data_IF_901030939433
#
_entry.id   IF_901030939433
#
_cell.length_a   1.000
_cell.length_b   1.000
_cell.length_c   1.000
_cell.angle_alpha   90.00
_cell.angle_beta   90.00
_cell.angle_gamma   90.00
#
_symmetry.space_group_name_H-M   'P 1'
#
loop_
_entity.id
_entity.type
_entity.pdbx_description
1 polymer ?
#
# COMPACT_ATOMS: atom_id res chain seq x y z
N UNK A 1 -14.08 -10.84 21.42
CA UNK A 1 -15.34 -11.03 22.31
C UNK A 1 -14.46 -12.41 23.25
N UNK A 2 -13.23 -13.11 23.10
CA UNK A 2 -12.66 -13.98 23.97
C UNK A 2 -12.00 -13.32 24.88
N UNK A 3 -11.62 -11.97 24.61
CA UNK A 3 -10.96 -11.42 26.03
C UNK A 3 -12.14 -11.00 27.34
N UNK A 4 -13.17 -10.78 26.62
CA UNK A 4 -15.20 -10.28 27.94
C UNK A 4 -15.49 -12.16 28.03
N UNK A 5 -15.18 -12.95 27.47
CA UNK A 5 -15.58 -14.14 28.08
C UNK A 5 -14.16 -14.49 29.34
N UNK A 6 -13.07 -14.07 29.37
CA UNK A 6 -12.22 -14.58 29.98
C UNK A 6 -12.25 -13.17 31.61
N UNK A 7 -12.42 -12.13 31.33
CA UNK A 7 -13.39 -10.89 32.08
C UNK A 7 -14.24 -11.62 33.20
N UNK A 8 -15.25 -12.29 32.74
CA UNK A 8 -16.57 -12.73 33.24
C UNK A 8 -16.24 -14.46 33.86
N UNK A 9 -15.56 -15.31 32.99
CA UNK A 9 -15.25 -16.25 33.79
C UNK A 9 -15.09 -16.89 34.81
N UNK A 10 -14.55 -15.71 35.75
CA UNK A 10 -14.59 -15.66 37.28
C UNK A 10 -16.04 -15.55 38.21
N UNK A 11 -17.18 -14.97 37.33
CA UNK A 11 -18.12 -14.75 37.82
C UNK A 11 -19.12 -15.70 37.33
N UNK A 12 -19.13 -16.23 36.04
CA UNK A 12 -20.33 -16.91 35.18
C UNK A 12 -19.58 -18.08 34.62
N UNK A 13 -20.15 -19.34 34.54
CA UNK A 13 -19.88 -20.23 33.53
C UNK A 13 -19.90 -19.98 32.17
N UNK A 14 -18.52 -20.54 31.59
CA UNK A 14 -18.57 -20.52 30.40
C UNK A 14 -19.52 -20.30 29.05
N UNK A 15 -20.47 -21.27 29.36
CA UNK A 15 -21.49 -21.63 28.47
C UNK A 15 -22.40 -20.54 28.34
N UNK A 16 -23.06 -20.27 29.86
CA UNK A 16 -24.05 -19.31 29.94
C UNK A 16 -23.58 -17.88 28.91
N UNK A 17 -22.36 -17.19 29.06
CA UNK A 17 -21.74 -16.30 28.12
C UNK A 17 -21.93 -16.22 27.37
N UNK A 18 -21.52 -17.21 26.50
CA UNK A 18 -21.17 -17.82 25.20
C UNK A 18 -22.78 -17.71 24.31
N UNK A 19 -23.76 -18.23 25.60
CA UNK A 19 -25.58 -18.61 25.13
C UNK A 19 -25.91 -16.71 24.90
N UNK A 20 -25.08 -15.77 25.35
CA UNK A 20 -25.94 -14.89 25.82
C UNK A 20 -24.92 -13.86 24.51
N UNK A 21 -23.68 -14.48 23.89
CA UNK A 21 -22.66 -13.76 23.06
C UNK A 21 -22.87 -14.37 21.50
N UNK A 22 -24.39 -15.41 21.48
CA UNK A 22 -24.35 -16.24 20.34
C UNK A 22 -22.90 -16.85 19.71
N UNK A 23 -22.49 -17.24 20.49
CA UNK A 23 -21.42 -18.04 19.96
C UNK A 23 -21.08 -19.28 20.68
N UNK A 24 -20.80 -20.88 19.59
CA UNK A 24 -20.82 -21.82 20.36
C UNK A 24 -19.31 -22.06 21.02
N UNK A 25 -19.44 -22.92 22.51
CA UNK A 25 -18.65 -23.23 23.82
C UNK A 25 -17.33 -23.58 23.04
N UNK A 26 -17.41 -24.27 21.95
CA UNK A 26 -16.27 -25.02 21.19
C UNK A 26 -15.06 -23.86 20.49
N UNK A 27 -15.79 -22.97 20.02
CA UNK A 27 -15.01 -21.97 19.50
C UNK A 27 -14.19 -21.08 20.61
N UNK A 28 -14.84 -20.71 21.63
CA UNK A 28 -13.81 -20.19 22.76
C UNK A 28 -12.95 -21.31 23.36
N UNK A 29 -13.15 -22.85 23.82
CA UNK A 29 -12.09 -23.90 23.52
C UNK A 29 -11.11 -23.76 22.37
N UNK A 30 -11.73 -24.07 21.64
CA UNK A 30 -10.38 -23.51 20.44
C UNK A 30 -9.15 -22.55 20.48
N UNK A 31 -10.25 -21.58 20.48
CA UNK A 31 -9.36 -20.00 21.00
C UNK A 31 -8.32 -20.09 22.41
N UNK A 32 -9.11 -20.47 23.36
CA UNK A 32 -8.01 -20.94 24.60
C UNK A 32 -7.12 -22.02 24.26
N UNK A 33 -7.43 -23.07 23.65
CA UNK A 33 -6.34 -23.78 23.50
C UNK A 33 -5.18 -23.13 22.06
N UNK A 34 -5.51 -22.52 21.00
CA UNK A 34 -4.78 -21.82 20.57
C UNK A 34 -3.78 -20.71 21.29
N UNK A 35 -4.53 -20.54 22.29
CA UNK A 35 -3.47 -19.45 23.42
C UNK A 35 -2.44 -20.30 23.82
N UNK A 36 -3.40 -21.51 24.52
CA UNK A 36 -2.33 -21.92 25.52
C UNK A 36 -1.32 -22.95 25.05
N UNK A 37 -1.58 -23.54 23.73
CA UNK A 37 -0.97 -24.45 23.01
C UNK A 37 -0.16 -23.94 21.76
N UNK A 38 1.05 -23.11 21.82
CA UNK A 38 1.11 -22.76 20.63
C UNK A 38 1.55 -23.53 19.05
N UNK A 39 1.59 -24.61 19.02
CA UNK A 39 1.41 -25.75 18.08
C UNK A 39 -0.04 -25.61 16.92
N UNK A 40 -0.65 -25.18 18.32
CA UNK A 40 -2.23 -25.19 17.38
C UNK A 40 -2.63 -23.79 17.03
N UNK A 41 -1.90 -22.89 17.05
CA UNK A 41 -1.61 -21.32 15.87
C UNK A 41 -1.61 -22.08 14.47
N UNK A 42 -1.92 -20.84 13.49
CA UNK A 42 -1.65 -21.17 12.36
C UNK A 42 -0.37 -20.89 11.86
N UNK A 43 -0.17 -21.89 11.19
CA UNK A 43 1.15 -21.81 10.45
C UNK A 43 1.95 -20.21 9.81
N UNK A 44 1.06 -19.40 9.82
CA UNK A 44 1.19 -17.77 9.48
C UNK A 44 1.41 -17.29 10.79
N UNK A 45 0.89 -17.57 11.96
CA UNK A 45 0.98 -17.18 13.69
C UNK A 45 2.53 -17.62 13.95
N UNK A 46 3.00 -19.09 13.74
CA UNK A 46 3.66 -19.40 14.30
C UNK A 46 4.99 -18.93 13.92
N UNK A 47 5.17 -18.52 12.66
CA UNK A 47 6.16 -18.11 11.41
C UNK A 47 6.09 -16.61 12.32
N UNK A 48 5.17 -15.90 12.35
CA UNK A 48 5.10 -14.75 12.93
C UNK A 48 5.50 -14.29 14.22
N UNK A 49 5.48 -15.38 15.38
CA UNK A 49 5.88 -15.21 16.50
C UNK A 49 7.22 -15.20 16.66
N UNK A 50 8.03 -16.36 15.74
CA UNK A 50 9.52 -16.62 15.39
C UNK A 50 10.02 -15.91 15.04
N UNK A 51 9.38 -15.15 14.13
CA UNK A 51 10.26 -13.60 13.49
C UNK A 51 10.04 -12.58 14.30
N UNK A 52 8.98 -12.46 15.48
CA UNK A 52 8.90 -11.32 16.37
C UNK A 52 10.49 -11.12 17.48
N UNK A 53 10.47 -13.00 17.29
CA UNK A 53 11.96 -12.89 18.31
C UNK A 53 13.48 -13.04 17.43
N UNK A 54 13.07 -13.09 16.46
CA UNK A 54 14.80 -13.03 16.03
C UNK A 54 14.42 -11.34 15.34
N UNK A 55 13.59 -10.15 15.21
CA UNK A 55 13.70 -9.40 15.30
C UNK A 55 13.74 -8.43 16.33
N UNK A 56 13.27 -9.07 17.94
CA UNK A 56 13.39 -8.08 18.97
C UNK A 56 15.12 -8.54 19.54
N UNK A 57 15.61 -9.91 19.30
CA UNK A 57 17.18 -10.04 19.23
C UNK A 57 18.38 -9.27 18.61
N UNK A 58 17.94 -8.84 17.49
CA UNK A 58 18.81 -8.15 16.41
C UNK A 58 18.59 -6.83 16.57
N UNK A 59 17.48 -6.10 17.20
CA UNK A 59 17.05 -5.08 17.18
C UNK A 59 17.96 -4.58 18.52
N UNK A 60 17.98 -5.46 19.82
CA UNK A 60 18.45 -5.28 20.97
C UNK A 60 19.73 -5.42 20.96
N UNK A 61 20.25 -6.75 20.00
CA UNK A 61 22.33 -6.24 19.82
C UNK A 61 22.50 -5.10 19.25
N UNK A 62 21.60 -4.68 18.45
CA UNK A 62 21.98 -3.65 17.62
C UNK A 62 22.05 -1.92 18.82
N UNK A 63 21.68 -2.02 19.82
CA UNK A 63 21.60 -1.14 20.91
C UNK A 63 20.12 -0.18 20.14
N UNK A 64 18.79 -0.68 19.74
CA UNK A 64 17.96 -0.19 19.28
C UNK A 64 18.07 0.57 18.40
N UNK A 65 19.18 0.66 17.41
CA UNK A 65 19.63 1.56 16.60
C UNK A 65 18.89 1.30 15.03
N UNK A 66 18.82 -0.16 15.00
CA UNK A 66 18.49 -0.53 13.44
C UNK A 66 16.59 -0.18 13.06
N UNK A 67 16.33 0.25 12.56
CA UNK A 67 15.07 0.48 11.85
C UNK A 67 14.55 -1.10 11.02
N UNK A 68 13.47 -1.39 10.51
CA UNK A 68 13.03 -2.38 9.64
C UNK A 68 14.05 -2.79 8.61
N UNK A 69 14.25 -1.81 7.79
CA UNK A 69 15.10 -2.32 6.94
C UNK A 69 16.65 -2.53 7.08
N UNK A 70 16.70 -2.02 8.05
CA UNK A 70 18.33 -3.32 8.58
C UNK A 70 18.42 -4.11 8.98
N UNK A 71 17.03 -4.23 10.29
CA UNK A 71 16.83 -5.80 11.11
C UNK A 71 16.45 -6.39 10.16
N UNK A 72 15.59 -6.54 9.07
CA UNK A 72 15.71 -7.38 7.51
C UNK A 72 16.77 -7.58 7.04
N UNK A 73 17.79 -6.62 6.57
CA UNK A 73 18.92 -7.14 6.35
C UNK A 73 20.04 -7.74 7.08
N UNK A 74 20.23 -7.35 8.12
CA UNK A 74 21.03 -8.46 9.24
C UNK A 74 20.03 -10.17 9.02
N UNK A 75 18.77 -10.27 9.08
CA UNK A 75 18.39 -11.37 9.70
C UNK A 75 18.62 -12.37 8.60
N UNK A 76 18.33 -11.24 6.99
CA UNK A 76 19.16 -11.76 5.93
C UNK A 76 20.70 -12.34 5.99
N UNK A 77 21.42 -11.72 6.80
CA UNK A 77 22.45 -12.31 6.70
C UNK A 77 23.16 -13.54 7.18
N UNK A 78 22.39 -13.53 8.83
CA UNK A 78 22.64 -14.45 9.77
C UNK A 78 21.74 -15.67 9.17
N UNK A 79 20.32 -15.52 8.99
CA UNK A 79 19.82 -16.81 9.05
C UNK A 79 18.98 -17.41 7.35
N UNK A 80 19.64 -16.27 6.75
CA UNK A 80 19.13 -16.51 5.22
C UNK A 80 17.63 -15.80 4.98
N UNK A 81 17.04 -16.50 4.20
CA UNK A 81 15.75 -15.50 3.69
C UNK A 81 14.86 -15.77 4.16
N UNK A 82 14.89 -15.91 5.46
CA UNK A 82 13.42 -15.79 6.49
C UNK A 82 12.34 -15.40 6.04
N UNK A 83 12.13 -14.30 5.93
CA UNK A 83 11.39 -12.95 5.52
C UNK A 83 11.36 -12.11 4.01
N UNK A 84 10.57 -11.98 3.76
CA UNK A 84 10.41 -10.44 3.25
C UNK A 84 10.08 -9.64 3.83
N UNK A 85 10.57 -8.17 3.61
CA UNK A 85 10.75 -6.80 4.08
C UNK A 85 9.27 -6.62 4.85
N UNK A 86 7.91 -7.07 4.29
CA UNK A 86 7.04 -6.08 4.73
C UNK A 86 6.38 -6.75 5.86
N UNK A 87 6.49 -7.82 6.13
CA UNK A 87 6.06 -8.99 7.37
C UNK A 87 7.40 -8.20 8.70
N UNK A 88 8.53 -8.04 8.30
CA UNK A 88 9.23 -7.44 9.40
C UNK A 88 8.55 -5.93 9.62
N UNK A 89 8.62 -5.00 8.86
CA UNK A 89 7.77 -3.96 8.96
C UNK A 89 6.84 -3.71 9.87
N UNK A 90 5.96 -4.57 9.41
CA UNK A 90 4.13 -4.73 10.07
C UNK A 90 4.41 -5.33 12.12
N UNK A 91 5.62 -6.25 11.69
CA UNK A 91 5.53 -6.74 13.01
C UNK A 91 6.55 -5.83 13.96
N UNK A 92 7.38 -5.02 13.60
CA UNK A 92 7.85 -4.36 14.42
C UNK A 92 7.15 -3.17 14.81
N UNK A 93 5.97 -2.51 14.12
CA UNK A 93 4.80 -1.93 14.21
C UNK A 93 4.12 -2.10 15.45
N UNK A 94 3.64 -3.38 15.08
CA UNK A 94 2.67 -4.41 16.12
C UNK A 94 3.76 -4.40 18.08
N UNK A 95 4.94 -4.70 17.50
CA UNK A 95 5.56 -4.84 19.03
C UNK A 95 5.98 -3.39 19.41
N UNK A 96 5.29 -2.15 18.65
CA UNK A 96 6.11 -0.92 19.33
C UNK A 96 8.12 -0.60 19.01
N UNK A 97 8.35 -1.52 17.93
CA UNK A 97 9.89 -1.20 17.74
C UNK A 97 10.40 -0.19 16.37
N UNK A 98 11.14 0.51 16.77
CA UNK A 98 11.35 1.84 15.85
C UNK A 98 13.05 2.07 16.55
N UNK A 99 13.42 1.88 14.67
CA UNK A 99 15.02 2.77 14.75
C UNK A 99 15.03 3.69 15.13
N UNK A 100 16.62 4.02 15.67
CA UNK A 100 16.88 5.63 16.22
C UNK A 100 16.88 6.48 14.77
N UNK A 101 15.89 7.75 14.80
CA UNK A 101 15.54 8.32 13.85
C UNK A 101 16.55 9.32 14.33
N UNK A 102 17.82 10.34 13.34
CA UNK A 102 18.34 11.63 13.54
C UNK A 102 17.63 12.58 13.03
N UNK A 103 17.11 13.35 13.87
CA UNK A 103 16.46 15.07 13.72
C UNK A 103 15.15 14.31 14.19
N UNK A 104 13.96 15.78 14.35
CA UNK A 104 12.98 15.99 14.23
C UNK A 104 12.13 15.28 12.84
N UNK A 105 11.27 14.68 12.72
CA UNK A 105 10.48 14.12 11.71
C UNK A 105 9.94 15.61 11.13
N UNK A 106 10.40 16.40 10.08
CA UNK A 106 9.81 16.79 9.64
C UNK A 106 8.08 17.17 9.65
N UNK A 107 7.80 18.24 10.61
CA UNK A 107 5.84 18.43 11.16
C UNK A 107 5.87 19.15 9.76
N UNK A 108 4.86 18.38 8.77
CA UNK A 108 4.35 19.35 7.65
C UNK A 108 3.00 19.47 8.38
N UNK A 109 2.48 20.81 7.81
CA UNK A 109 1.71 21.70 8.19
C UNK A 109 0.28 20.83 7.72
N UNK A 110 -0.03 20.81 9.25
CA UNK A 110 -1.77 19.44 9.41
C UNK A 110 -2.48 20.72 8.30
N UNK A 111 -3.23 19.82 7.24
CA UNK A 111 -4.26 20.64 7.06
C UNK A 111 -5.30 20.91 7.82
N UNK A 112 -5.82 22.00 7.97
CA UNK A 112 -6.92 22.60 8.62
C UNK A 112 -8.08 22.00 7.97
N UNK A 113 -8.79 21.03 9.29
CA UNK A 113 -10.10 20.31 8.52
C UNK A 113 -11.18 21.34 8.65
N UNK A 114 -11.32 22.63 9.39
CA UNK A 114 -12.26 23.21 9.18
C UNK A 114 -12.09 24.60 8.07
N UNK A 115 -10.94 24.61 7.38
CA UNK A 115 -10.40 25.39 6.06
C UNK A 115 -11.58 24.15 4.45
N UNK A 116 -12.57 25.46 4.18
CA UNK A 116 -13.04 24.92 3.16
C UNK A 116 -11.73 24.04 1.73
N UNK A 117 -11.87 23.14 1.78
CA UNK A 117 -11.34 22.98 0.41
C UNK A 117 -11.40 23.97 -0.95
N UNK A 118 -10.45 24.51 -1.49
CA UNK A 118 -10.74 24.70 -3.28
C UNK A 118 -11.89 24.33 -3.86
N UNK A 119 -12.96 25.06 -4.25
CA UNK A 119 -13.91 24.24 -5.11
C UNK A 119 -12.99 23.39 -6.47
N UNK A 120 -13.77 22.43 -6.46
CA UNK A 120 -12.59 21.97 -7.71
C UNK A 120 -13.36 22.08 -8.92
N UNK A 121 -12.87 23.44 -9.75
CA UNK A 121 -13.01 24.09 -10.98
C UNK A 121 -12.98 23.15 -11.97
N UNK A 122 -12.40 21.78 -12.09
CA UNK A 122 -11.86 21.02 -13.07
C UNK A 122 -12.98 19.49 -12.88
N UNK A 123 -13.75 19.47 -11.95
CA UNK A 123 -14.67 18.81 -11.57
C UNK A 123 -13.67 17.53 -11.99
N UNK A 124 -13.12 16.87 -11.82
CA UNK A 124 -12.49 15.97 -11.85
C UNK A 124 -12.87 14.58 -11.12
N UNK A 125 -12.98 13.34 -11.74
CA UNK A 125 -13.55 12.48 -10.84
C UNK A 125 -12.42 11.44 -9.78
N UNK A 126 -12.41 11.15 -9.23
CA UNK A 126 -11.28 10.62 -8.77
C UNK A 126 -11.84 9.07 -8.17
N UNK A 127 -12.23 8.18 -9.09
CA UNK A 127 -13.11 7.10 -9.20
C UNK A 127 -11.48 6.28 -8.75
N UNK A 128 -11.50 4.97 -8.73
CA UNK A 128 -10.82 4.46 -9.09
C UNK A 128 -10.29 3.43 -10.43
N UNK A 129 -10.67 3.95 -11.39
CA UNK A 129 -11.24 3.63 -12.95
C UNK A 129 -9.74 5.32 -13.61
N UNK A 130 -10.40 6.30 -13.04
CA UNK A 130 -9.40 7.07 -13.35
C UNK A 130 -7.68 6.86 -12.78
N UNK A 131 -7.73 6.86 -11.91
CA UNK A 131 -6.30 6.26 -11.23
C UNK A 131 -5.76 5.49 -11.75
N UNK A 132 -6.85 4.14 -11.96
CA UNK A 132 -6.25 2.89 -13.08
C UNK A 132 -5.12 3.16 -14.14
N UNK A 133 -6.54 4.45 -15.06
CA UNK A 133 -5.96 4.26 -16.06
C UNK A 133 -4.31 5.32 -16.14
N UNK A 134 -4.40 6.33 -15.34
CA UNK A 134 -3.23 7.36 -15.30
C UNK A 134 -2.23 6.46 -14.83
N UNK A 135 -2.01 5.57 -13.83
CA UNK A 135 -1.23 4.55 -13.42
C UNK A 135 -0.64 3.68 -14.49
N UNK A 136 -1.10 3.07 -15.42
CA UNK A 136 -1.07 2.77 -16.48
C UNK A 136 -0.11 3.25 -17.41
N UNK A 137 -0.54 4.11 -17.60
CA UNK A 137 0.42 5.26 -18.38
C UNK A 137 1.15 5.87 -18.04
N UNK A 138 1.03 6.21 -16.77
CA UNK A 138 2.81 6.46 -16.26
C UNK A 138 3.75 5.98 -15.32
N UNK A 139 3.27 3.84 -16.20
CA UNK A 139 4.15 2.98 -16.15
C UNK A 139 4.52 2.89 -17.26
N UNK A 140 3.65 3.15 -18.46
CA UNK A 140 4.03 3.29 -19.84
C UNK A 140 5.51 4.03 -19.92
N UNK A 141 5.24 5.29 -20.01
CA UNK A 141 6.24 6.69 -19.81
C UNK A 141 7.56 6.52 -19.13
N UNK A 142 7.33 5.68 -18.08
CA UNK A 142 8.93 5.43 -17.19
C UNK A 142 9.40 3.82 -18.04
N UNK A 143 8.35 3.20 -18.51
CA UNK A 143 9.17 2.07 -19.20
C UNK A 143 9.98 2.16 -20.36
N UNK A 144 9.12 2.80 -21.29
CA UNK A 144 10.08 3.30 -22.54
C UNK A 144 11.04 5.04 -22.99
N UNK A 145 10.29 5.76 -21.63
CA UNK A 145 10.96 7.09 -21.53
C UNK A 145 12.33 6.91 -20.56
N UNK A 146 12.17 6.39 -19.93
CA UNK A 146 13.31 5.94 -18.62
C UNK A 146 13.96 4.94 -18.19
N UNK A 147 13.31 3.81 -19.09
CA UNK A 147 14.15 2.73 -18.68
C UNK A 147 14.79 2.10 -20.25
N UNK A 148 13.94 2.23 -21.40
CA UNK A 148 14.33 1.75 -22.32
C UNK A 148 15.25 2.92 -23.63
N UNK A 149 14.79 4.18 -23.05
CA UNK A 149 15.56 4.96 -24.37
C UNK A 149 16.65 6.24 -23.09
N UNK A 150 17.94 6.39 -24.04
CA UNK A 150 19.01 6.47 -24.11
C UNK A 150 19.51 7.22 -22.43
N UNK A 151 20.05 6.56 -21.68
CA UNK A 151 20.84 7.09 -20.61
C UNK A 151 21.85 7.40 -20.35
N UNK A 152 22.92 8.17 -20.13
CA UNK A 152 22.60 8.93 -19.28
C UNK A 152 21.65 10.14 -19.46
N UNK A 153 20.80 10.75 -18.59
CA UNK A 153 20.35 11.81 -18.37
C UNK A 153 21.57 13.13 -17.69
N UNK A 154 21.93 14.03 -18.27
CA UNK A 154 22.84 14.38 -17.51
C UNK A 154 22.40 15.60 -16.73
N UNK A 155 20.85 16.16 -16.75
CA UNK A 155 19.82 17.32 -16.55
C UNK A 155 18.77 17.35 -16.14
N UNK A 156 17.72 17.41 -15.12
CA UNK A 156 16.38 17.77 -15.37
C UNK A 156 15.94 17.96 -16.57
N UNK A 157 16.19 18.96 -17.24
CA UNK A 157 15.40 19.20 -18.40
C UNK A 157 15.43 18.05 -19.44
N UNK A 158 16.59 17.36 -19.22
CA UNK A 158 16.51 16.87 -20.50
C UNK A 158 15.77 15.73 -20.73
N UNK A 159 15.41 15.15 -19.09
CA UNK A 159 14.16 14.01 -18.86
C UNK A 159 12.69 14.91 -19.32
N UNK A 160 12.56 16.19 -18.79
CA UNK A 160 11.55 17.09 -19.35
C UNK A 160 11.31 17.24 -20.70
N UNK A 161 12.34 17.52 -21.77
CA UNK A 161 12.08 17.45 -23.22
C UNK A 161 11.74 15.90 -23.66
N UNK A 162 12.57 14.79 -23.08
CA UNK A 162 12.41 13.70 -23.71
C UNK A 162 10.80 12.88 -23.44
N UNK A 163 9.96 13.80 -22.03
CA UNK A 163 8.88 13.37 -21.85
C UNK A 163 7.94 13.93 -22.34
N UNK A 164 8.09 15.34 -22.76
CA UNK A 164 7.21 15.84 -23.67
C UNK A 164 7.32 15.24 -25.23
N UNK A 165 8.64 15.00 -25.66
CA UNK A 165 8.79 14.14 -27.24
C UNK A 165 7.48 12.93 -26.80
N UNK A 166 7.92 12.44 -25.95
CA UNK A 166 7.18 11.24 -26.25
C UNK A 166 5.76 11.75 -25.99
N UNK A 167 5.28 12.48 -24.93
CA UNK A 167 3.72 12.79 -24.78
C UNK A 167 3.01 13.21 -26.07
N UNK A 168 3.95 13.49 -26.99
CA UNK A 168 3.83 14.29 -27.94
C UNK A 168 3.22 12.81 -29.31
N UNK A 169 4.47 12.09 -29.08
CA UNK A 169 3.95 10.86 -30.22
C UNK A 169 3.07 10.14 -29.69
N UNK A 170 2.84 10.15 -28.09
CA UNK A 170 2.20 9.15 -27.90
C UNK A 170 0.82 9.88 -28.06
N UNK A 171 0.45 11.08 -28.07
CA UNK A 171 -0.79 11.69 -28.40
C UNK A 171 -0.83 11.99 -30.13
N UNK A 172 -0.05 11.75 -30.77
CA UNK A 172 -0.71 12.57 -31.98
C UNK A 172 -0.09 11.58 -32.92
N UNK A 173 0.57 10.47 -32.96
CA UNK A 173 1.37 9.36 -34.09
C UNK A 173 1.07 7.86 -33.46
N UNK A 174 1.14 7.54 -31.98
CA UNK A 174 0.64 6.44 -31.69
C UNK A 174 -0.87 5.85 -32.31
N UNK A 175 -0.99 4.72 -32.58
CA UNK A 175 -2.38 4.02 -32.81
C UNK A 175 -2.91 2.87 -31.63
N UNK A 176 -3.87 3.31 -31.45
CA UNK A 176 -4.65 2.43 -30.57
C UNK A 176 -5.80 1.70 -31.09
N UNK A 177 -5.85 0.39 -30.98
CA UNK A 177 -6.73 -0.72 -31.30
C UNK A 177 -7.80 -0.17 -31.07
N UNK A 178 -8.05 -0.47 -29.63
CA UNK A 178 -9.69 -0.10 -28.98
C UNK A 178 -10.17 0.97 -29.54
N UNK A 179 -9.89 2.50 -29.96
CA UNK A 179 -10.01 3.50 -30.65
C UNK A 179 -10.42 3.47 -31.82
N UNK A 180 -10.10 2.57 -32.59
CA UNK A 180 -10.11 2.11 -34.20
C UNK A 180 -8.72 2.48 -35.02
N UNK A 181 -7.56 2.25 -34.67
CA UNK A 181 -6.18 2.47 -35.07
C UNK A 181 -6.02 3.58 -35.39
N UNK A 182 -6.60 4.63 -33.86
CA UNK A 182 -6.21 6.26 -34.65
C UNK A 182 -5.45 6.51 -33.58
N UNK A 183 -4.95 8.05 -33.45
CA UNK A 183 -4.24 8.72 -32.28
C UNK A 183 -5.13 8.92 -31.69
N UNK A 184 -4.81 9.39 -30.05
CA UNK A 184 -5.54 9.61 -29.01
C UNK A 184 -6.50 11.06 -29.40
N UNK A 185 -5.08 12.50 -30.23
CA UNK A 185 -5.99 13.04 -30.24
C UNK A 185 -6.67 13.91 -31.06
N UNK A 186 -6.72 12.84 -32.29
CA UNK A 186 -7.59 12.40 -33.11
C UNK A 186 -9.14 11.85 -32.69
N UNK A 187 -9.45 11.37 -31.76
CA UNK A 187 -10.27 10.49 -31.20
C UNK A 187 -11.19 11.64 -30.33
N UNK A 188 -10.04 12.05 -29.66
CA UNK A 188 -10.58 13.59 -28.75
C UNK A 188 -11.01 14.49 -29.41
N UNK A 189 -10.69 14.95 -30.33
CA UNK A 189 -10.97 16.14 -31.85
C UNK A 189 -12.83 15.32 -32.18
N UNK A 190 -12.56 14.60 -32.67
CA UNK A 190 -13.90 13.82 -33.18
C UNK A 190 -15.06 13.47 -32.12
N UNK A 191 -14.71 13.41 -30.63
CA UNK A 191 -15.73 13.26 -29.48
C UNK A 191 -16.33 14.45 -29.46
N UNK A 192 -15.47 15.83 -29.56
CA UNK A 192 -16.08 16.89 -28.87
C UNK A 192 -16.80 17.76 -30.10
N UNK A 193 -16.62 17.05 -31.09
CA UNK A 193 -17.26 17.69 -32.82
C UNK A 193 -18.14 16.71 -32.88
N UNK A 194 -18.72 15.54 -32.63
CA UNK A 194 -20.08 15.11 -31.94
C UNK A 194 -20.87 15.67 -31.02
N UNK A 195 -20.20 15.76 -29.86
CA UNK A 195 -20.82 16.96 -29.12
C UNK A 195 -21.12 18.11 -28.85
N UNK A 196 -20.42 18.76 -29.84
CA UNK A 196 -20.83 20.14 -30.64
C UNK A 196 -21.76 19.74 -31.31
N UNK A 197 -21.74 18.94 -32.49
CA UNK A 197 -23.02 18.43 -33.20
C UNK A 197 -24.37 18.61 -32.72
N UNK A 198 -24.44 17.22 -31.74
CA UNK A 198 -25.07 17.36 -30.85
C UNK A 198 -25.90 18.49 -30.06
N UNK A 199 -25.21 18.90 -29.37
CA UNK A 199 -26.24 20.38 -29.16
C UNK A 199 -26.40 21.40 -30.06
N UNK A 200 -26.29 21.63 -31.35
CA UNK A 200 -26.33 22.48 -32.33
C UNK A 200 -27.93 21.97 -32.63
N UNK A 201 -28.26 20.81 -32.92
CA UNK A 201 -29.42 20.03 -32.90
C UNK A 201 -31.00 20.36 -31.94
N UNK A 202 -29.77 20.44 -31.21
CA UNK A 202 -30.97 20.04 -29.60
C UNK A 202 -31.22 21.79 -29.28
#
# INVERSE_FOLDING_TARGET
MVPFIDDYRGVYVVGPICRVLPIAPSTYDAAEARQTDPARRSNRDQRASALRDAIQQVWAANRCVYGARKVWRQLWREDGPVALLCPVERLMRQMGLQGAVRGCRPKMTAADPDQPSPADCAQRDFSSYDNALAETEIGLSKTEVIRQHDGPWPHLVAVEFAVLDWVDGFNHQRLFEPIGDMPSAEAEANFYDTIAESARVA
#
